data_IF_855533517388
#
_entry.id   IF_855533517388
#
_cell.length_a   1.000
_cell.length_b   1.000
_cell.length_c   1.000
_cell.angle_alpha   90.00
_cell.angle_beta   90.00
_cell.angle_gamma   90.00
#
_symmetry.space_group_name_H-M   'P 1'
#
loop_
_entity.id
_entity.type
_entity.pdbx_description
1 polymer ?
#
# COMPACT_ATOMS: atom_id res chain seq x y z
N UNK A 1 5.51 -3.08 -0.11
CA UNK A 1 6.30 -4.06 -0.02
C UNK A 1 5.56 -5.18 1.08
N UNK A 2 4.85 -4.65 2.40
CA UNK A 2 4.22 -5.48 2.92
C UNK A 2 3.53 -6.39 2.88
N UNK A 3 2.20 -6.43 1.80
CA UNK A 3 1.76 -7.01 0.77
C UNK A 3 1.67 -7.85 -0.75
N UNK A 4 2.70 -7.22 -1.32
CA UNK A 4 4.04 -8.10 -2.14
C UNK A 4 4.75 -8.86 -1.41
N UNK A 5 5.49 -8.89 -0.41
CA UNK A 5 6.61 -9.83 0.13
C UNK A 5 5.40 -10.71 1.04
N UNK A 6 4.64 -11.00 1.45
CA UNK A 6 3.70 -11.65 2.31
C UNK A 6 2.93 -12.08 2.10
N UNK A 7 1.80 -11.33 0.97
CA UNK A 7 0.33 -11.78 0.17
C UNK A 7 0.99 -12.73 -0.93
N UNK A 8 0.09 -14.26 -0.40
CA UNK A 8 0.62 -15.06 -1.63
C UNK A 8 -0.43 -15.22 -2.80
N UNK A 9 -0.72 -13.75 -3.21
CA UNK A 9 -1.30 -13.39 -4.28
C UNK A 9 -0.81 -12.14 -4.60
N UNK A 10 -0.14 -11.70 -5.77
CA UNK A 10 0.30 -10.34 -6.60
C UNK A 10 -0.40 -9.77 -6.86
N UNK A 11 -1.52 -9.85 -7.11
CA UNK A 11 -2.91 -9.65 -7.30
C UNK A 11 -3.83 -8.46 -5.99
N UNK A 12 -2.78 -7.45 -5.68
CA UNK A 12 -3.74 -6.60 -4.88
C UNK A 12 -4.61 -5.54 -5.82
N UNK A 13 -5.94 -4.90 -4.73
CA UNK A 13 -6.47 -4.42 -5.59
C UNK A 13 -6.41 -3.28 -4.82
N UNK A 14 -6.70 -1.80 -4.91
CA UNK A 14 -7.07 -0.78 -4.11
C UNK A 14 -7.42 -0.77 -2.89
N UNK A 15 -9.25 -1.88 -3.19
CA UNK A 15 -10.09 -1.85 -1.74
C UNK A 15 -9.10 -3.00 -0.56
N UNK A 16 -8.17 -4.07 -1.04
CA UNK A 16 -7.83 -4.50 -0.58
C UNK A 16 -6.49 -3.97 0.23
N UNK A 17 -5.69 -3.48 -0.31
CA UNK A 17 -4.80 -2.15 0.04
C UNK A 17 -5.21 -1.29 1.05
N UNK A 18 -6.18 -0.63 1.23
CA UNK A 18 -7.45 0.60 1.91
C UNK A 18 -6.97 -0.49 3.78
N UNK A 19 -8.05 -1.86 3.05
CA UNK A 19 -7.85 -2.35 4.39
C UNK A 19 -7.13 -2.82 5.47
N UNK A 20 -5.62 -3.27 4.49
CA UNK A 20 -4.44 -3.43 5.45
C UNK A 20 -4.29 -2.18 5.70
N UNK A 21 -4.36 -1.13 5.10
CA UNK A 21 -3.87 0.49 5.21
C UNK A 21 -4.22 1.03 6.13
N UNK A 22 -5.82 1.02 6.47
CA UNK A 22 -6.17 1.01 7.80
C UNK A 22 -6.07 0.29 9.20
N UNK A 23 -5.78 -1.09 9.00
CA UNK A 23 -5.55 -1.91 9.97
C UNK A 23 -4.17 -1.27 10.95
N UNK A 24 -3.23 -0.92 9.83
CA UNK A 24 -1.60 -0.66 10.09
C UNK A 24 -1.84 0.81 10.85
N UNK A 25 -2.99 1.84 10.53
CA UNK A 25 -3.22 2.97 11.08
C UNK A 25 -4.00 3.31 12.63
N UNK A 26 -5.23 2.11 12.34
CA UNK A 26 -5.61 1.77 13.75
C UNK A 26 -4.53 1.70 14.82
N UNK A 27 -3.58 0.41 14.23
CA UNK A 27 -2.78 0.10 15.22
C UNK A 27 -1.28 0.87 16.13
N UNK A 28 -1.27 2.03 14.67
CA UNK A 28 -0.41 2.85 14.91
C UNK A 28 -1.08 4.48 15.82
N UNK A 29 -2.27 3.75 16.52
CA UNK A 29 -3.01 5.26 16.52
C UNK A 29 -2.96 6.37 15.48
N UNK A 30 -2.85 5.95 13.92
CA UNK A 30 -3.04 6.77 13.01
C UNK A 30 -4.38 6.99 12.66
N UNK A 31 -5.06 8.57 12.34
CA UNK A 31 -5.91 8.75 11.62
C UNK A 31 -6.00 7.63 10.18
N UNK A 32 -6.80 6.72 9.66
CA UNK A 32 -6.97 6.13 8.47
C UNK A 32 -8.03 7.07 7.41
N UNK A 33 -7.38 7.82 6.40
CA UNK A 33 -8.64 8.47 5.50
C UNK A 33 -9.14 7.63 5.11
N UNK A 34 -10.46 8.26 4.14
CA UNK A 34 -11.06 7.51 3.70
C UNK A 34 -11.04 6.81 2.29
N UNK A 35 -12.04 6.03 1.91
CA UNK A 35 -11.70 4.82 0.51
C UNK A 35 -11.56 5.93 -0.89
N UNK A 36 -11.93 6.92 -0.62
CA UNK A 36 -12.19 8.12 -2.01
C UNK A 36 -10.53 8.90 -2.14
N UNK A 37 -10.23 9.44 -0.35
CA UNK A 37 -9.41 9.84 -0.35
C UNK A 37 -7.93 9.02 -0.28
N UNK A 38 -8.04 7.82 0.33
CA UNK A 38 -6.98 6.78 -0.34
C UNK A 38 -6.96 6.48 -1.73
N UNK A 39 -7.64 6.26 -2.44
CA UNK A 39 -7.83 6.48 -4.51
C UNK A 39 -6.83 7.18 -4.33
N UNK A 40 -7.18 8.70 -4.13
CA UNK A 40 -6.44 10.00 -4.79
C UNK A 40 -4.94 9.88 -4.25
N UNK A 41 -5.03 9.54 -3.29
CA UNK A 41 -3.26 9.24 -2.73
C UNK A 41 -2.65 7.97 -3.25
N UNK A 42 -3.12 7.05 -4.05
CA UNK A 42 -2.90 6.22 -4.98
C UNK A 42 -2.28 6.61 -6.13
N UNK A 43 -3.54 7.04 -6.68
CA UNK A 43 -3.13 8.33 -8.01
C UNK A 43 -1.56 9.37 -8.00
N UNK A 44 -1.72 9.73 -6.95
CA UNK A 44 -0.54 10.82 -6.62
C UNK A 44 0.93 10.00 -6.78
N UNK A 45 0.52 8.85 -5.53
CA UNK A 45 2.08 7.78 -5.87
C UNK A 45 2.19 7.56 -7.34
N UNK A 46 0.98 7.15 -7.79
CA UNK A 46 1.45 6.96 -9.40
C UNK A 46 1.84 7.89 -10.26
N UNK A 47 1.87 9.09 -9.93
CA UNK A 47 2.20 10.23 -10.53
C UNK A 47 3.41 10.59 -10.37
N UNK A 48 3.85 10.16 -9.25
CA UNK A 48 5.80 9.61 -8.77
C UNK A 48 6.15 8.33 -9.50
N UNK A 49 5.51 7.65 -10.02
CA UNK A 49 5.80 6.38 -10.96
C UNK A 49 6.53 5.27 -9.83
N UNK A 50 5.84 5.43 -8.68
CA UNK A 50 6.42 4.26 -7.61
C UNK A 50 5.23 3.17 -7.82
N UNK A 51 4.13 3.68 -8.23
CA UNK A 51 2.96 2.60 -8.01
C UNK A 51 2.55 2.92 -9.40
N UNK A 52 1.61 2.06 -9.82
CA UNK A 52 0.94 1.99 -11.15
C UNK A 52 -0.55 1.15 -10.68
N UNK A 53 -1.49 1.88 -11.02
CA UNK A 53 -3.11 1.78 -11.63
C UNK A 53 -3.36 1.32 -12.53
N UNK A 54 -3.33 -0.45 -12.55
CA UNK A 54 -4.63 -0.85 -13.66
C UNK A 54 -6.00 -0.84 -13.48
N UNK A 55 -6.58 -0.28 -14.88
CA UNK A 55 -7.70 0.22 -14.43
C UNK A 55 -8.67 -1.35 -14.99
N UNK A 56 -9.90 -1.32 -13.86
CA UNK A 56 -11.20 -2.00 -14.38
C UNK A 56 -12.13 -1.02 -14.08
N UNK A 57 -13.29 -1.35 -14.50
CA UNK A 57 -14.81 -0.06 -14.41
C UNK A 57 -14.84 0.20 -13.02
N UNK A 58 -14.71 0.16 -11.81
CA UNK A 58 -14.38 0.66 -10.46
C UNK A 58 -12.95 0.97 -10.26
N UNK A 59 -12.64 2.12 -9.05
CA UNK A 59 -11.74 2.46 -8.65
C UNK A 59 -10.59 1.56 -7.73
N UNK A 60 -11.92 1.46 -6.54
CA UNK A 60 -11.26 0.06 -5.57
C UNK A 60 -10.98 -1.24 -6.19
N UNK A 61 -11.34 -1.70 -7.63
CA UNK A 61 -10.76 -2.57 -8.07
C UNK A 61 -9.75 -2.37 -9.32
N UNK A 62 -9.48 -1.30 -8.88
CA UNK A 62 -7.74 -1.00 -10.05
C UNK A 62 -7.02 -1.94 -8.98
N UNK A 63 -6.12 -2.45 -9.88
CA UNK A 63 -4.83 -3.44 -9.84
C UNK A 63 -3.61 -2.01 -9.39
N UNK A 64 -3.18 -2.81 -8.08
CA UNK A 64 -2.11 -2.01 -7.78
C UNK A 64 -0.46 -2.62 -8.08
N UNK A 65 0.44 -2.43 -9.04
CA UNK A 65 1.62 -3.27 -9.50
C UNK A 65 2.71 -1.78 -9.08
N UNK A 66 3.68 -2.82 -8.19
CA UNK A 66 4.94 -1.56 -7.43
C UNK A 66 5.55 -1.60 -8.97
N UNK A 67 6.00 -0.47 -9.24
CA UNK A 67 7.24 0.09 -10.43
C UNK A 67 8.38 0.01 -10.14
N UNK A 68 9.06 0.48 -8.73
CA UNK A 68 10.11 0.53 -7.75
C UNK A 68 10.38 -0.90 -7.42
N UNK A 69 11.58 -1.27 -7.36
CA UNK A 69 12.51 -1.89 -6.45
C UNK A 69 12.09 -2.01 -4.78
N UNK A 70 12.37 -2.57 -4.09
CA UNK A 70 12.27 -2.75 -2.98
C UNK A 70 13.25 -1.59 -1.94
N UNK A 71 14.31 -2.02 -2.53
CA UNK A 71 15.53 -1.07 -2.55
C UNK A 71 15.45 0.59 -2.58
N UNK A 72 14.90 0.67 -3.98
CA UNK A 72 14.41 2.10 -4.41
C UNK A 72 13.30 2.96 -3.59
N UNK A 73 12.24 2.20 -3.69
CA UNK A 73 11.43 2.57 -2.65
C UNK A 73 11.92 2.91 -1.02
N UNK A 74 12.93 1.85 -0.22
CA UNK A 74 13.59 1.96 0.55
C UNK A 74 14.34 3.14 0.93
N UNK A 75 14.96 3.46 -0.40
CA UNK A 75 16.08 4.49 -0.19
C UNK A 75 15.28 5.95 -0.03
N UNK A 76 14.44 6.29 -1.10
CA UNK A 76 13.60 7.22 -1.09
C UNK A 76 12.45 7.50 -0.21
N UNK A 77 12.31 6.76 0.51
CA UNK A 77 11.27 6.74 1.97
C UNK A 77 12.63 6.80 2.86
N UNK A 78 12.95 8.49 3.52
CA UNK A 78 13.73 8.55 4.64
C UNK A 78 13.45 7.55 5.71
N UNK A 79 12.44 7.19 6.07
CA UNK A 79 11.84 6.83 7.77
C UNK A 79 12.33 5.12 7.63
N UNK A 80 13.19 5.24 7.61
CA UNK A 80 13.80 3.92 7.85
C UNK A 80 12.74 2.74 8.54
N UNK A 81 12.96 3.38 9.74
CA UNK A 81 12.03 2.81 11.63
C UNK A 81 10.73 2.52 10.89
N UNK A 82 10.30 3.30 10.65
CA UNK A 82 8.41 3.62 10.35
C UNK A 82 8.64 2.30 9.41
N UNK A 83 8.90 2.24 8.02
CA UNK A 83 9.13 0.86 7.09
C UNK A 83 9.42 -0.67 7.36
N UNK A 84 10.65 -0.71 8.47
CA UNK A 84 10.23 -1.65 9.30
C UNK A 84 10.01 -2.10 10.07
N UNK A 85 9.35 -1.35 10.44
CA UNK A 85 7.90 -1.28 11.73
C UNK A 85 6.79 -2.14 11.11
N UNK A 86 6.77 -1.23 9.84
CA UNK A 86 5.26 -1.76 9.04
C UNK A 86 5.76 -2.91 8.49
N UNK A 87 6.68 -3.70 7.95
CA UNK A 87 7.19 -4.50 7.04
C UNK A 87 7.64 -5.63 7.86
N UNK A 88 7.68 -5.72 9.34
CA UNK A 88 7.55 -6.46 10.14
C UNK A 88 6.14 -6.96 11.19
N UNK A 89 5.28 -6.13 10.57
CA UNK A 89 4.13 -6.68 11.38
C UNK A 89 2.99 -7.28 10.33
N UNK A 90 3.48 -8.31 9.64
CA UNK A 90 3.00 -9.27 9.32
C UNK A 90 1.39 -9.58 9.97
N UNK A 91 0.98 -8.97 11.00
CA UNK A 91 -0.43 -9.40 11.61
C UNK A 91 -1.52 -8.57 11.44
N UNK A 92 -1.13 -7.15 10.07
CA UNK A 92 -1.56 -6.80 9.40
C UNK A 92 -2.57 -7.14 8.12
N UNK A 93 -1.73 -8.03 7.68
CA UNK A 93 -2.42 -8.43 6.60
C UNK A 93 -3.67 -9.35 6.30
N UNK A 94 -4.15 -9.94 7.84
CA UNK A 94 -5.28 -10.92 7.80
C UNK A 94 -4.93 -12.30 7.38
N UNK A 95 -5.53 -13.29 7.95
CA UNK A 95 -4.87 -14.68 7.83
C UNK A 95 -5.30 -15.24 6.09
#
# INVERSE_FOLDING_TARGET
MLVLKHGKNKDITVGKLHDVYRSICVKRNLHAVDQTEFINLCSLVETRGIVRLQGKKEPRMHRVYLQWDEEEVSAALNDKQLINSIMDDVSCLGK
#
